data_IF_221542923714
#
_entry.id   IF_221542923714
#
_cell.length_a   1.000
_cell.length_b   1.000
_cell.length_c   1.000
_cell.angle_alpha   90.00
_cell.angle_beta   90.00
_cell.angle_gamma   90.00
#
_symmetry.space_group_name_H-M   'P 1'
#
loop_
_entity.id
_entity.type
_entity.pdbx_description
1 polymer ?
#
# COMPACT_ATOMS: atom_id res chain seq x y z
N UNK A 1 27.74 -8.60 8.02
CA UNK A 1 26.41 -9.29 8.54
C UNK A 1 25.47 -8.95 7.74
N UNK A 2 25.05 -9.69 6.66
CA UNK A 2 23.83 -9.01 6.16
C UNK A 2 22.57 -9.72 6.68
N UNK A 3 22.23 -8.80 6.96
CA UNK A 3 20.39 -9.15 7.47
C UNK A 3 19.57 -9.05 5.91
N UNK A 4 19.26 -10.70 5.69
CA UNK A 4 18.06 -10.77 5.32
C UNK A 4 17.21 -10.27 5.87
N UNK A 5 16.45 -9.24 5.33
CA UNK A 5 14.90 -9.21 5.94
C UNK A 5 13.82 -9.46 5.21
N UNK A 6 12.79 -10.46 5.83
CA UNK A 6 12.45 -11.33 5.39
C UNK A 6 10.86 -9.81 4.74
N UNK A 7 10.64 -9.30 3.71
CA UNK A 7 9.67 -8.64 3.61
C UNK A 7 8.39 -9.86 2.82
N UNK A 8 7.37 -9.51 4.06
CA UNK A 8 5.92 -10.14 4.06
C UNK A 8 4.62 -8.80 3.42
N UNK A 9 4.29 -8.91 1.99
CA UNK A 9 3.63 -8.28 1.70
C UNK A 9 2.37 -9.00 2.17
N UNK A 10 1.07 -8.44 2.46
CA UNK A 10 -0.53 -8.60 2.70
C UNK A 10 -0.87 -8.04 1.48
N UNK A 11 -1.58 -8.50 1.08
CA UNK A 11 -3.01 -7.99 0.45
C UNK A 11 -4.15 -8.32 0.83
N UNK A 12 -4.51 -7.32 1.11
CA UNK A 12 -6.32 -7.07 1.84
C UNK A 12 -6.96 -6.58 1.01
N UNK A 13 -7.97 -7.35 1.69
CA UNK A 13 -9.63 -6.68 0.72
C UNK A 13 -9.45 -4.91 0.81
N UNK A 14 -10.13 -4.61 -0.56
CA UNK A 14 -10.07 -2.80 -0.19
C UNK A 14 -10.96 -2.65 1.23
N UNK A 15 -10.58 -1.34 1.33
CA UNK A 15 -11.07 -0.93 2.72
C UNK A 15 -12.70 -0.07 2.02
N UNK A 16 -13.23 0.28 0.61
CA UNK A 16 -13.89 1.15 0.61
C UNK A 16 -14.66 0.39 -0.63
N UNK A 17 -14.73 -1.30 -0.82
CA UNK A 17 -15.14 -1.82 -1.74
C UNK A 17 -16.93 -2.61 -1.24
N UNK A 18 -16.91 -2.90 0.11
CA UNK A 18 -17.55 -3.77 0.60
C UNK A 18 -18.81 -3.21 0.18
N UNK A 19 -19.30 -1.68 0.84
CA UNK A 19 -20.69 -1.26 1.19
C UNK A 19 -21.18 -1.27 -0.60
N UNK A 20 -21.06 -1.66 -1.64
CA UNK A 20 -21.76 -1.38 -2.96
C UNK A 20 -22.14 -3.10 -3.42
N UNK A 21 -21.48 -4.00 -3.07
CA UNK A 21 -21.34 -5.57 -3.54
C UNK A 21 -21.85 -6.59 -2.93
N UNK A 22 -22.68 -6.42 -1.35
CA UNK A 22 -22.86 -7.60 -0.68
C UNK A 22 -23.75 -7.29 0.13
N UNK A 23 -25.21 -7.72 0.23
CA UNK A 23 -25.89 -7.79 1.48
C UNK A 23 -25.79 -8.42 2.52
N UNK A 24 -24.58 -8.82 2.76
CA UNK A 24 -24.36 -10.02 4.04
C UNK A 24 -23.47 -9.14 4.78
N UNK A 25 -24.00 -8.76 5.81
CA UNK A 25 -23.17 -7.35 6.78
C UNK A 25 -22.28 -8.29 7.38
N UNK A 26 -22.29 -9.82 7.98
CA UNK A 26 -21.36 -10.16 8.59
C UNK A 26 -20.43 -10.91 8.03
N UNK A 27 -20.01 -10.60 6.28
CA UNK A 27 -18.82 -10.91 5.98
C UNK A 27 -18.12 -9.92 5.91
N UNK A 28 -18.93 -8.24 5.36
CA UNK A 28 -18.75 -7.11 5.30
C UNK A 28 -17.55 -6.77 6.97
N UNK A 29 -18.50 -7.06 7.62
CA UNK A 29 -17.45 -7.04 9.23
C UNK A 29 -16.35 -7.53 9.19
N UNK A 30 -16.58 -8.74 9.10
CA UNK A 30 -15.40 -10.13 9.34
C UNK A 30 -13.95 -9.72 8.16
N UNK A 31 -14.53 -9.21 7.25
CA UNK A 31 -13.20 -8.20 6.02
C UNK A 31 -12.62 -6.97 6.49
N UNK A 32 -13.77 -6.25 7.17
CA UNK A 32 -13.32 -4.90 7.88
C UNK A 32 -12.22 -5.47 8.86
N UNK A 33 -12.78 -5.90 10.04
CA UNK A 33 -11.53 -6.19 11.11
C UNK A 33 -10.40 -7.63 10.83
N UNK A 34 -10.43 -8.21 9.66
CA UNK A 34 -9.40 -8.84 9.32
C UNK A 34 -8.03 -7.67 8.22
N UNK A 35 -8.75 -6.39 7.77
CA UNK A 35 -7.88 -5.63 7.22
C UNK A 35 -7.24 -4.90 8.49
N UNK A 36 -8.45 -4.28 9.74
CA UNK A 36 -7.75 -3.87 10.35
C UNK A 36 -6.91 -4.36 11.67
N UNK A 37 -7.20 -6.02 11.84
CA UNK A 37 -5.66 -6.33 11.93
C UNK A 37 -4.48 -6.34 11.44
N UNK A 38 -4.52 -6.45 10.24
CA UNK A 38 -3.25 -6.07 9.39
C UNK A 38 -2.40 -5.07 8.85
N UNK A 39 -3.48 -4.06 9.00
CA UNK A 39 -3.39 -2.73 9.10
C UNK A 39 -2.18 -1.73 10.01
N UNK A 40 -2.83 -2.38 11.24
CA UNK A 40 -2.37 -1.67 12.59
C UNK A 40 -1.28 -2.53 12.75
N UNK A 41 -0.72 -3.76 12.13
CA UNK A 41 0.77 -4.25 12.72
C UNK A 41 1.53 -3.83 11.88
N UNK A 42 1.13 -3.32 10.42
CA UNK A 42 1.72 -3.08 8.96
C UNK A 42 3.04 -1.78 9.55
N UNK A 43 4.55 -2.05 9.04
CA UNK A 43 5.50 -1.55 8.97
C UNK A 43 5.50 -0.09 8.11
N UNK A 44 4.88 -0.57 6.54
CA UNK A 44 4.75 -0.30 5.87
C UNK A 44 3.09 -0.36 4.93
N UNK A 45 2.12 1.16 4.27
CA UNK A 45 1.32 0.73 3.92
C UNK A 45 1.54 1.65 2.63
N UNK A 46 1.00 0.69 1.51
CA UNK A 46 1.20 0.60 0.06
C UNK A 46 -0.41 0.99 -0.34
N UNK A 47 -1.21 2.21 -0.44
CA UNK A 47 -2.36 2.65 -0.16
C UNK A 47 -2.77 3.16 -2.10
N UNK A 48 -3.21 1.86 -1.93
CA UNK A 48 -3.46 1.78 -3.68
C UNK A 48 -4.24 2.65 -4.46
N UNK A 49 -4.27 3.63 -5.01
CA UNK A 49 -4.95 4.54 -5.67
C UNK A 49 -5.67 4.84 -6.93
N UNK A 50 -6.96 4.48 -7.19
CA UNK A 50 -7.70 4.56 -8.49
C UNK A 50 -7.22 5.91 -9.49
N UNK A 51 -6.71 5.84 -10.83
CA UNK A 51 -5.71 6.94 -11.57
C UNK A 51 -6.97 8.41 -11.30
N UNK A 52 -8.24 8.07 -12.09
CA UNK A 52 -9.54 9.15 -12.10
C UNK A 52 -9.84 9.44 -11.26
N UNK A 53 -10.36 8.87 -9.87
CA UNK A 53 -10.57 9.58 -8.69
C UNK A 53 -10.38 8.92 -7.47
N UNK A 54 -8.55 9.27 -7.25
CA UNK A 54 -7.79 8.33 -6.32
C UNK A 54 -8.50 8.81 -4.45
N UNK A 55 -9.20 10.17 -4.60
CA UNK A 55 -9.81 10.37 -2.79
C UNK A 55 -11.29 10.71 -3.08
N UNK A 56 -12.10 9.93 -2.59
CA UNK A 56 -13.62 10.54 -2.58
C UNK A 56 -14.03 10.96 -1.27
N UNK A 57 -15.08 11.54 -0.99
CA UNK A 57 -15.78 12.01 0.18
C UNK A 57 -16.00 11.03 1.33
N UNK A 58 -16.69 9.67 0.37
CA UNK A 58 -17.10 8.76 1.31
C UNK A 58 -15.92 7.37 2.07
N UNK A 59 -14.71 7.90 1.60
CA UNK A 59 -13.49 7.56 2.12
C UNK A 59 -12.70 8.23 3.81
N UNK A 60 -13.63 9.23 4.02
CA UNK A 60 -13.65 10.28 5.35
C UNK A 60 -13.25 9.40 6.27
N UNK A 61 -14.47 8.50 6.87
CA UNK A 61 -13.87 7.96 8.24
C UNK A 61 -13.05 6.83 8.19
N UNK A 62 -12.95 6.16 6.90
CA UNK A 62 -11.96 5.32 7.10
C UNK A 62 -10.11 6.06 7.01
N UNK A 63 -10.34 7.29 6.46
CA UNK A 63 -9.05 8.27 6.34
C UNK A 63 -8.61 8.40 7.53
N UNK A 64 -9.78 8.63 8.57
CA UNK A 64 -9.62 9.41 9.71
C UNK A 64 -8.97 8.41 10.72
N UNK A 65 -9.49 7.09 10.57
CA UNK A 65 -8.89 5.69 11.51
C UNK A 65 -8.12 5.71 11.03
N UNK A 66 -7.48 5.33 9.73
CA UNK A 66 -6.08 5.00 9.49
C UNK A 66 -5.19 6.23 10.24
N UNK A 67 -5.25 7.25 9.92
CA UNK A 67 -4.13 8.56 9.68
C UNK A 67 -4.47 9.21 10.99
N UNK A 68 -5.50 9.77 11.60
CA UNK A 68 -5.52 10.17 12.74
C UNK A 68 -5.48 9.13 14.54
N UNK A 69 -6.50 7.82 13.95
CA UNK A 69 -6.79 7.07 15.21
C UNK A 69 -5.20 6.15 14.99
N UNK A 70 -5.17 5.53 14.24
CA UNK A 70 -3.86 4.57 13.70
C UNK A 70 -2.31 5.38 13.97
N UNK A 71 -2.63 6.77 13.30
CA UNK A 71 -1.35 7.38 12.97
C UNK A 71 -0.51 6.55 11.94
N UNK A 72 -0.74 6.20 10.89
CA UNK A 72 -0.02 5.40 9.93
C UNK A 72 0.15 6.90 8.60
N UNK A 73 0.06 7.74 8.37
CA UNK A 73 0.04 8.29 7.72
C UNK A 73 1.81 8.55 7.18
N UNK A 74 2.50 8.78 8.24
CA UNK A 74 3.80 8.89 8.24
C UNK A 74 4.35 7.69 7.44
N UNK A 75 3.75 6.32 7.36
CA UNK A 75 4.34 5.00 7.07
C UNK A 75 3.70 4.49 5.85
N UNK A 76 2.73 5.65 5.01
CA UNK A 76 2.14 5.28 3.84
C UNK A 76 2.69 6.21 2.47
N UNK A 77 2.98 5.11 1.71
CA UNK A 77 3.09 4.95 0.44
C UNK A 77 1.65 5.30 -0.36
N UNK A 78 1.07 6.54 -0.84
CA UNK A 78 -0.16 6.41 -2.23
C UNK A 78 0.67 6.51 -3.13
N UNK A 79 -0.08 5.36 -4.09
CA UNK A 79 0.53 4.81 -5.09
C UNK A 79 -1.38 4.81 -5.98
N UNK A 80 -0.45 5.75 -6.72
CA UNK A 80 -1.57 5.64 -8.32
C UNK A 80 -1.66 4.74 -9.32
N UNK A 81 -2.46 3.99 -9.03
CA UNK A 81 -2.26 2.62 -10.30
C UNK A 81 -2.56 2.59 -11.63
N UNK A 82 -2.28 1.92 -12.49
CA UNK A 82 -3.09 2.38 -13.58
C UNK A 82 -2.51 3.55 -14.41
N UNK A 83 -1.40 4.35 -14.07
CA UNK A 83 -1.29 5.68 -14.57
C UNK A 83 -1.34 5.95 -16.32
N UNK A 84 -0.96 4.71 -16.60
CA UNK A 84 -1.20 4.38 -17.98
C UNK A 84 -2.67 4.80 -18.71
N UNK A 85 -3.90 5.27 -17.47
CA UNK A 85 -4.94 5.38 -18.29
C UNK A 85 -5.13 6.99 -18.30
N UNK A 86 -4.23 8.07 -17.55
CA UNK A 86 -3.97 9.54 -17.36
C UNK A 86 -3.24 10.03 -17.65
N UNK A 87 -2.12 9.47 -18.41
CA UNK A 87 -1.15 10.08 -18.95
C UNK A 87 -0.17 8.93 -19.84
N UNK A 88 0.65 9.83 -20.84
CA UNK A 88 1.54 9.16 -21.92
C UNK A 88 2.77 8.79 -21.52
N UNK A 89 2.61 7.33 -20.99
CA UNK A 89 3.94 6.58 -20.09
C UNK A 89 5.01 6.70 -20.86
N UNK A 90 5.22 6.99 -22.32
CA UNK A 90 6.31 7.07 -22.94
C UNK A 90 6.72 8.89 -23.35
N UNK A 91 5.74 9.62 -22.96
CA UNK A 91 6.07 11.07 -22.75
C UNK A 91 6.54 11.23 -21.53
N UNK A 92 7.57 11.68 -21.06
CA UNK A 92 8.43 11.83 -19.86
C UNK A 92 7.48 13.37 -19.29
N UNK A 93 7.64 14.14 -20.64
CA UNK A 93 6.55 15.85 -20.34
C UNK A 93 5.51 15.70 -19.39
N UNK A 94 4.69 14.95 -20.59
CA UNK A 94 3.49 14.44 -20.17
C UNK A 94 3.20 13.79 -18.57
N UNK A 95 3.58 12.50 -18.46
CA UNK A 95 4.16 11.96 -17.54
C UNK A 95 4.15 13.05 -16.22
N UNK A 96 5.13 13.52 -16.22
CA UNK A 96 5.41 14.24 -15.12
C UNK A 96 4.17 15.50 -15.01
N UNK A 97 3.66 16.10 -15.71
CA UNK A 97 2.84 16.99 -15.89
C UNK A 97 1.47 16.23 -15.19
N UNK A 98 1.11 15.22 -15.56
CA UNK A 98 -0.11 14.55 -15.04
C UNK A 98 0.42 14.26 -13.83
N UNK A 99 1.15 13.65 -13.10
CA UNK A 99 1.45 13.26 -12.17
C UNK A 99 1.37 14.28 -11.06
N UNK A 100 2.06 15.50 -11.23
CA UNK A 100 2.09 16.68 -10.75
C UNK A 100 0.87 17.32 -10.44
N UNK A 101 -0.13 17.28 -10.81
CA UNK A 101 -1.41 17.62 -10.71
C UNK A 101 -2.49 16.89 -10.40
N UNK A 102 -1.97 15.32 -10.30
CA UNK A 102 -2.76 14.23 -9.32
C UNK A 102 -2.41 14.74 -7.92
N UNK A 103 -0.47 14.38 -8.00
CA UNK A 103 -0.18 14.89 -6.42
C UNK A 103 -0.88 16.25 -6.07
N UNK A 104 -1.09 17.27 -6.38
CA UNK A 104 -1.56 18.16 -5.86
C UNK A 104 -3.15 17.94 -5.69
N UNK A 105 -3.29 17.44 -6.41
CA UNK A 105 -5.02 16.82 -6.16
C UNK A 105 -5.23 15.79 -4.94
N UNK A 106 -4.55 15.16 -4.21
CA UNK A 106 -4.38 14.16 -3.44
C UNK A 106 -4.24 14.76 -2.41
N UNK A 107 -3.35 15.55 -2.45
CA UNK A 107 -2.96 16.51 -1.02
C UNK A 107 -4.09 17.07 -0.28
N UNK A 108 -4.69 18.16 -1.41
CA UNK A 108 -5.72 18.84 -1.36
C UNK A 108 -6.89 17.68 -0.67
N UNK A 109 -7.53 16.63 -1.80
CA UNK A 109 -8.32 16.39 -0.87
C UNK A 109 -8.57 15.50 0.51
N UNK A 110 -6.65 15.22 0.51
CA UNK A 110 -6.28 14.82 1.99
C UNK A 110 -6.28 15.60 2.97
N UNK A 111 -6.22 17.07 2.84
CA UNK A 111 -6.28 18.13 3.59
C UNK A 111 -7.72 18.29 3.94
N UNK A 112 -8.65 18.30 2.83
CA UNK A 112 -10.08 18.66 3.46
C UNK A 112 -10.43 17.51 4.11
N UNK A 113 -10.34 16.21 4.05
CA UNK A 113 -10.88 15.72 4.32
C UNK A 113 -10.76 14.86 6.42
N UNK A 114 -9.12 15.22 6.38
CA UNK A 114 -8.32 14.75 8.07
C UNK A 114 -7.32 16.24 7.97
N UNK A 115 -7.66 16.92 7.54
CA UNK A 115 -6.88 18.58 7.68
C UNK A 115 -5.57 18.15 8.32
N UNK A 116 -4.58 17.71 7.12
CA UNK A 116 -3.00 17.61 7.12
C UNK A 116 -2.25 19.30 7.59
N UNK A 117 -1.45 18.79 8.81
CA UNK A 117 -0.14 19.85 9.16
C UNK A 117 0.65 20.15 7.94
N UNK A 118 1.15 21.20 8.73
CA UNK A 118 2.63 21.75 6.63
C UNK A 118 3.36 20.67 7.09
N UNK A 119 4.09 19.78 8.21
CA UNK A 119 4.67 19.05 7.74
C UNK A 119 4.15 17.55 7.30
N UNK A 120 3.02 16.86 7.02
CA UNK A 120 2.68 16.17 6.73
C UNK A 120 2.09 16.21 5.36
N UNK A 121 1.90 17.68 4.73
CA UNK A 121 2.20 18.04 3.49
C UNK A 121 3.35 17.58 2.59
N UNK A 122 4.26 17.99 3.37
CA UNK A 122 5.30 17.89 3.27
C UNK A 122 6.69 16.49 3.08
N UNK A 123 5.86 15.88 3.60
CA UNK A 123 6.47 14.40 4.00
C UNK A 123 5.19 13.34 3.47
N UNK A 124 4.36 14.19 2.42
CA UNK A 124 3.93 13.06 1.90
C UNK A 124 4.25 12.44 0.59
N UNK A 125 4.16 10.87 0.45
CA UNK A 125 5.05 10.41 -0.76
C UNK A 125 3.50 9.46 -1.42
N UNK A 126 3.53 9.90 -2.32
CA UNK A 126 3.18 9.81 -3.92
C UNK A 126 3.70 9.11 -4.82
N UNK A 127 3.68 8.11 -5.59
CA UNK A 127 4.25 7.55 -6.52
C UNK A 127 2.91 7.54 -7.50
N UNK A 128 3.68 7.01 -9.03
CA UNK A 128 2.28 6.39 -9.87
C UNK A 128 3.21 5.50 -10.38
N UNK A 129 2.63 4.65 -11.02
CA UNK A 129 2.99 3.29 -11.15
C UNK A 129 1.65 3.02 -12.62
N UNK A 130 2.52 1.83 -13.64
CA UNK A 130 1.72 1.55 -14.37
C UNK A 130 1.70 0.03 -14.66
N UNK A 131 1.23 -1.50 -13.79
CA UNK A 131 1.77 -2.42 -13.41
C UNK A 131 1.43 -3.46 -14.50
N UNK A 132 0.65 -3.18 -15.88
CA UNK A 132 0.23 -3.45 -16.45
C UNK A 132 0.30 -2.64 -18.04
N UNK A 133 1.49 -2.32 -18.31
CA UNK A 133 1.51 -0.69 -19.30
C UNK A 133 1.05 -0.89 -20.57
N UNK A 134 -0.09 -0.96 -20.96
CA UNK A 134 -0.80 -0.77 -22.52
C UNK A 134 -1.94 -1.91 -22.19
N UNK A 135 -2.06 -2.88 -20.84
CA UNK A 135 -2.90 -3.82 -20.69
C UNK A 135 -2.17 -5.07 -21.89
N UNK A 136 -0.82 -5.09 -21.78
CA UNK A 136 -0.23 -6.02 -22.89
C UNK A 136 -0.06 -7.71 -22.06
N UNK A 137 0.20 -7.84 -20.45
CA UNK A 137 0.13 -8.86 -19.98
C UNK A 137 1.62 -9.06 -19.62
N UNK A 138 1.40 -9.84 -18.75
CA UNK A 138 2.54 -10.38 -18.18
C UNK A 138 3.59 -11.23 -19.16
N UNK A 139 3.30 -12.00 -19.81
CA UNK A 139 3.83 -12.57 -20.83
C UNK A 139 4.75 -11.88 -21.58
N UNK A 140 4.12 -10.98 -22.18
CA UNK A 140 4.05 -9.87 -23.06
C UNK A 140 5.72 -9.35 -22.32
N UNK A 141 5.23 -8.74 -20.77
CA UNK A 141 6.55 -8.19 -20.14
C UNK A 141 8.09 -8.62 -19.85
N UNK A 142 7.35 -9.78 -19.45
CA UNK A 142 8.79 -10.85 -19.05
C UNK A 142 9.70 -11.03 -19.96
N UNK A 143 9.51 -11.17 -21.42
CA UNK A 143 10.16 -10.60 -22.41
C UNK A 143 10.87 -9.84 -22.31
N UNK A 144 9.69 -8.50 -22.60
CA UNK A 144 10.60 -7.19 -22.55
C UNK A 144 10.99 -6.26 -21.25
N UNK A 145 11.77 -6.97 -20.29
CA UNK A 145 12.09 -6.40 -18.66
C UNK A 145 12.19 -5.24 -18.95
N UNK A 146 13.19 -4.45 -19.90
CA UNK A 146 14.03 -3.38 -19.35
C UNK A 146 12.87 -2.15 -20.39
N UNK A 147 12.02 -2.14 -20.71
CA UNK A 147 11.54 -1.80 -21.56
C UNK A 147 9.81 -1.51 -20.39
N UNK A 148 9.40 -2.78 -19.61
CA UNK A 148 8.44 -2.83 -18.46
C UNK A 148 9.64 -1.94 -17.53
N UNK A 149 10.61 -1.72 -17.04
CA UNK A 149 11.05 -1.46 -16.17
C UNK A 149 10.37 0.86 -16.32
N UNK A 150 11.12 0.75 -17.47
CA UNK A 150 10.88 2.21 -17.98
C UNK A 150 9.71 2.43 -17.66
N UNK A 151 8.35 1.71 -18.23
CA UNK A 151 6.88 2.54 -18.38
C UNK A 151 6.24 2.29 -17.48
N UNK A 152 6.81 0.95 -16.71
CA UNK A 152 5.71 0.83 -15.62
C UNK A 152 6.26 1.98 -14.40
N UNK A 153 7.10 2.20 -14.10
CA UNK A 153 7.92 3.21 -13.44
C UNK A 153 7.72 2.04 -11.87
N UNK A 154 7.98 1.10 -12.02
CA UNK A 154 7.74 0.33 -10.34
C UNK A 154 9.08 0.90 -9.58
N UNK A 155 10.25 1.13 -10.43
CA UNK A 155 11.83 1.55 -9.50
C UNK A 155 11.63 2.44 -8.50
N UNK A 156 10.48 3.43 -9.00
CA UNK A 156 10.10 4.49 -8.13
C UNK A 156 9.49 4.38 -7.09
N UNK A 157 8.59 3.20 -6.83
CA UNK A 157 7.93 2.75 -5.95
C UNK A 157 8.99 2.31 -4.72
N UNK A 158 9.92 1.21 -5.60
CA UNK A 158 11.00 0.56 -5.50
C UNK A 158 11.81 1.30 -4.40
N UNK A 159 12.64 2.63 -4.58
CA UNK A 159 13.00 3.67 -4.45
C UNK A 159 12.32 4.40 -3.14
N UNK A 160 10.89 4.68 -3.55
CA UNK A 160 10.16 5.55 -2.31
C UNK A 160 10.22 4.28 -1.00
N UNK A 161 9.56 2.98 -1.47
CA UNK A 161 9.69 2.01 -0.33
C UNK A 161 11.20 1.81 0.52
N UNK A 162 11.91 1.95 -0.29
CA UNK A 162 13.40 1.89 0.45
C UNK A 162 13.64 3.13 1.46
N UNK A 163 13.13 3.98 0.79
CA UNK A 163 12.89 5.54 1.41
C UNK A 163 12.38 5.71 2.65
N UNK A 164 10.87 5.57 2.37
CA UNK A 164 9.77 5.24 3.87
C UNK A 164 10.65 4.14 4.73
N UNK A 165 11.14 3.20 4.30
CA UNK A 165 11.81 1.72 5.14
C UNK A 165 12.65 2.47 6.14
N UNK A 166 13.83 3.41 5.63
CA UNK A 166 14.79 3.77 5.97
C UNK A 166 14.84 5.25 6.97
N UNK A 167 13.52 6.03 6.68
CA UNK A 167 13.08 6.91 7.28
C UNK A 167 12.35 6.73 8.81
N UNK A 168 11.84 5.45 8.96
CA UNK A 168 10.91 4.97 9.73
C UNK A 168 11.60 3.31 10.40
N UNK A 169 12.34 3.15 9.69
CA UNK A 169 13.16 1.90 10.15
C UNK A 169 13.54 1.69 11.65
N UNK A 170 14.94 2.77 11.32
CA UNK A 170 16.37 2.78 12.58
C UNK A 170 15.51 2.08 14.41
N UNK A 171 14.47 2.97 14.42
CA UNK A 171 13.97 3.04 16.09
C UNK A 171 13.30 1.53 15.87
N UNK A 172 11.65 1.60 14.89
CA UNK A 172 10.59 0.80 14.91
C UNK A 172 11.17 -0.70 14.48
N UNK A 173 11.76 -1.32 13.90
CA UNK A 173 12.27 -2.34 13.88
C UNK A 173 12.43 -2.89 15.45
N UNK A 174 13.36 -2.60 16.33
CA UNK A 174 13.93 -3.25 17.66
C UNK A 174 12.85 -3.36 18.78
N UNK A 175 12.13 -2.20 18.54
CA UNK A 175 10.29 -2.13 19.25
C UNK A 175 9.68 -2.73 19.00
N UNK A 176 9.39 -3.38 17.59
CA UNK A 176 8.56 -3.89 16.70
C UNK A 176 9.24 -5.79 17.21
N UNK A 177 10.21 -6.30 16.52
CA UNK A 177 10.72 -7.01 16.96
C UNK A 177 10.39 -8.04 18.54
N UNK A 178 11.03 -6.93 19.55
CA UNK A 178 10.58 -6.85 20.73
C UNK A 178 8.84 -7.22 21.11
N UNK A 179 7.94 -6.58 20.37
CA UNK A 179 6.59 -7.10 20.68
C UNK A 179 5.78 -7.86 19.65
N UNK A 180 6.96 -8.57 18.48
CA UNK A 180 6.61 -9.21 17.81
C UNK A 180 6.83 -10.83 18.70
N UNK A 181 7.77 -11.03 19.86
CA UNK A 181 8.18 -12.00 20.01
C UNK A 181 7.35 -11.89 21.34
N UNK A 182 6.66 -11.60 21.89
CA UNK A 182 5.55 -11.33 23.00
C UNK A 182 4.25 -11.60 22.39
N UNK A 183 3.92 -11.03 21.30
CA UNK A 183 2.41 -11.16 21.14
C UNK A 183 2.48 -12.92 19.91
N UNK A 184 3.98 -13.35 19.27
CA UNK A 184 3.81 -14.52 18.87
C UNK A 184 3.59 -15.84 19.89
N UNK A 185 4.27 -14.84 21.37
CA UNK A 185 3.96 -16.43 22.21
C UNK A 185 2.42 -16.98 22.52
N UNK A 186 1.91 -15.14 22.81
CA UNK A 186 0.24 -14.96 23.16
C UNK A 186 -0.85 -15.70 21.99
N UNK A 187 -0.24 -15.48 20.86
CA UNK A 187 -1.14 -15.92 19.59
C UNK A 187 -0.73 -17.19 19.47
N UNK A 188 -0.18 -18.07 19.57
CA UNK A 188 0.67 -19.45 19.24
C UNK A 188 -0.46 -20.22 20.14
N UNK A 189 -0.80 -19.54 21.47
CA UNK A 189 -1.59 -20.98 22.50
C UNK A 189 -2.82 -20.49 22.36
N UNK A 190 -3.09 -19.80 21.37
CA UNK A 190 -5.07 -19.12 21.24
C UNK A 190 -5.38 -19.64 20.15
N UNK A 191 -4.62 -19.69 19.00
CA UNK A 191 -5.45 -20.25 18.16
C UNK A 191 -4.31 -21.05 16.86
N UNK A 192 -4.12 -22.45 17.49
CA UNK A 192 -3.78 -23.63 16.89
C UNK A 192 -3.43 -23.76 15.23
N UNK A 193 -4.54 -23.16 14.86
CA UNK A 193 -5.40 -23.74 13.06
C UNK A 193 -4.81 -22.67 12.04
N UNK A 194 -3.77 -21.47 12.56
CA UNK A 194 -3.28 -20.62 11.65
C UNK A 194 -1.86 -21.21 11.17
N UNK A 195 -1.07 -22.34 12.15
CA UNK A 195 0.02 -22.85 11.31
C UNK A 195 -0.29 -23.93 10.34
N UNK A 196 -1.32 -23.99 9.77
CA UNK A 196 -1.67 -24.65 8.41
C UNK A 196 -2.01 -24.01 7.20
N UNK A 197 -2.59 -22.64 7.63
CA UNK A 197 -1.88 -21.60 6.53
C UNK A 197 -1.19 -21.02 6.06
N UNK A 198 0.05 -21.10 6.81
CA UNK A 198 1.18 -20.32 6.46
C UNK A 198 2.12 -21.61 5.82
N UNK A 199 2.12 -22.69 6.10
CA UNK A 199 2.48 -23.84 5.19
C UNK A 199 2.25 -24.12 3.93
N UNK A 200 0.72 -23.92 3.63
CA UNK A 200 0.31 -24.15 2.30
C UNK A 200 0.57 -22.68 1.45
N UNK A 201 0.84 -21.72 1.96
CA UNK A 201 1.60 -20.49 1.42
C UNK A 201 2.83 -20.71 0.88
N UNK A 202 3.63 -21.25 1.79
CA UNK A 202 5.11 -21.45 1.45
C UNK A 202 5.39 -22.74 0.65
N UNK A 203 4.66 -23.60 0.22
CA UNK A 203 4.47 -24.66 -0.98
C UNK A 203 4.10 -24.64 -2.17
N UNK A 204 3.24 -23.38 -2.52
CA UNK A 204 2.89 -22.92 -3.39
C UNK A 204 3.51 -21.86 -4.12
N UNK A 205 4.84 -21.14 -3.56
CA UNK A 205 5.27 -20.30 -4.37
C UNK A 205 6.75 -20.42 -3.63
N UNK A 206 7.72 -20.99 -4.51
CA UNK A 206 9.36 -21.33 -4.59
C UNK A 206 9.19 -20.28 -5.07
N UNK A 207 10.03 -19.57 -4.03
CA UNK A 207 10.85 -17.84 -4.99
C UNK A 207 12.04 -17.94 -3.54
#
# INVERSE_FOLDING_TARGET
MKIDHEIELVDTPGLFGFKEKEHDSDKIERYKDITKKYVSEAHLILYALNPSNPIKESHKDDLNWLFRMLNLLSRTIFVISRFDEEADIEDEEDYNKRFKTKKENIQKRLNDLISLSEKEKEGLSVVAVAANPFGWGLEYWLKHKEEFQKLSRIKTLQDATQKKIKENGGKLIIIEEAKKASFKMLFISKYPWQKKSNKILRENWNI
#
